data_IF_456607072214
#
_entry.id   IF_456607072214
#
_cell.length_a   1.000
_cell.length_b   1.000
_cell.length_c   1.000
_cell.angle_alpha   90.00
_cell.angle_beta   90.00
_cell.angle_gamma   90.00
#
_symmetry.space_group_name_H-M   'P 1'
#
loop_
_entity.id
_entity.type
_entity.pdbx_description
1 polymer ?
#
# COMPACT_ATOMS: atom_id res chain seq x y z
N UNK A 1 -1.54 -18.87 7.69
CA UNK A 1 -0.99 -17.48 7.64
C UNK A 1 0.19 -17.10 6.62
N UNK A 2 -0.11 -16.27 5.62
CA UNK A 2 0.80 -15.47 4.21
C UNK A 2 1.30 -14.78 5.13
N UNK A 3 3.00 -15.23 4.71
CA UNK A 3 3.83 -14.06 5.36
C UNK A 3 4.39 -13.26 4.32
N UNK A 4 3.90 -11.85 4.42
CA UNK A 4 4.66 -10.89 3.59
C UNK A 4 6.11 -10.60 4.17
N UNK A 5 6.75 -10.00 2.67
CA UNK A 5 7.72 -9.37 3.24
C UNK A 5 7.50 -7.93 2.40
N UNK A 6 8.20 -6.79 3.19
CA UNK A 6 8.09 -5.79 2.13
C UNK A 6 9.12 -5.08 1.34
N UNK A 7 8.75 -4.59 0.23
CA UNK A 7 9.60 -4.25 -0.72
C UNK A 7 9.02 -2.68 -0.46
N UNK A 8 10.57 -1.58 -0.66
CA UNK A 8 10.26 -0.20 -0.59
C UNK A 8 10.34 0.20 -1.99
N UNK A 9 8.95 0.93 -2.06
CA UNK A 9 8.82 1.83 -3.27
C UNK A 9 8.67 3.13 -3.80
N UNK A 10 8.87 3.75 -4.65
CA UNK A 10 9.74 5.31 -5.02
C UNK A 10 7.86 5.75 -5.42
N UNK A 11 8.31 6.91 -4.77
CA UNK A 11 7.56 7.90 -4.85
C UNK A 11 7.76 8.82 -6.50
N UNK A 12 7.69 8.19 -7.36
CA UNK A 12 7.55 8.73 -8.83
C UNK A 12 7.07 9.96 -9.09
N UNK A 13 5.36 10.21 -8.92
CA UNK A 13 4.87 11.87 -9.51
C UNK A 13 3.93 11.60 -8.40
N UNK A 14 3.46 12.45 -8.23
CA UNK A 14 2.23 13.04 -6.88
C UNK A 14 2.10 11.71 -6.48
N UNK A 15 0.79 11.58 -6.14
CA UNK A 15 0.19 10.15 -5.57
C UNK A 15 0.82 9.20 -6.25
N UNK A 16 1.65 9.05 -7.18
CA UNK A 16 2.16 7.57 -7.51
C UNK A 16 3.43 7.05 -7.00
N UNK A 17 3.38 5.44 -6.96
CA UNK A 17 4.40 4.89 -6.02
C UNK A 17 4.57 3.74 -7.37
N UNK A 18 6.23 3.61 -7.41
CA UNK A 18 7.07 2.48 -8.53
C UNK A 18 7.66 1.70 -7.74
N UNK A 19 8.19 0.51 -8.34
CA UNK A 19 8.58 -0.58 -7.97
C UNK A 19 8.81 -1.44 -8.95
N UNK A 20 10.51 -1.69 -9.22
CA UNK A 20 11.07 -2.33 -10.23
C UNK A 20 11.37 -4.14 -9.59
N UNK A 21 10.70 -5.02 -10.09
CA UNK A 21 10.79 -6.20 -9.95
C UNK A 21 10.00 -6.29 -8.51
N UNK A 22 8.74 -6.24 -8.24
CA UNK A 22 7.47 -6.67 -7.61
C UNK A 22 7.88 -7.78 -6.73
N UNK A 23 7.15 -7.98 -5.91
CA UNK A 23 7.20 -9.06 -4.72
C UNK A 23 5.97 -9.80 -5.82
N UNK A 24 6.02 -11.53 -5.82
CA UNK A 24 5.43 -11.94 -6.69
C UNK A 24 3.96 -12.96 -5.50
N UNK A 25 2.77 -13.08 -6.20
CA UNK A 25 1.89 -13.40 -5.22
C UNK A 25 1.10 -12.20 -4.72
N UNK A 26 -0.11 -12.63 -4.16
CA UNK A 26 -0.85 -11.65 -3.76
C UNK A 26 0.04 -10.47 -2.86
N UNK A 27 -0.60 -9.56 -2.95
CA UNK A 27 -0.07 -8.30 -2.06
C UNK A 27 -0.73 -7.50 -1.22
N UNK A 28 0.00 -6.64 -0.32
CA UNK A 28 -0.18 -5.94 0.83
C UNK A 28 0.57 -4.91 0.21
N UNK A 29 -0.69 -3.54 0.43
CA UNK A 29 0.37 -2.03 0.72
C UNK A 29 0.65 -1.96 2.02
N UNK A 30 1.53 -1.44 2.39
CA UNK A 30 2.04 -0.69 3.95
C UNK A 30 2.22 0.63 3.39
N UNK A 31 1.61 1.56 4.30
CA UNK A 31 1.58 2.97 4.10
C UNK A 31 2.13 3.83 4.92
N UNK A 32 2.74 4.79 5.06
CA UNK A 32 3.20 5.73 6.20
C UNK A 32 2.33 7.04 5.90
N UNK A 33 1.99 7.43 6.95
CA UNK A 33 0.51 8.44 6.87
C UNK A 33 0.95 9.33 7.54
N UNK A 34 1.00 10.88 7.33
CA UNK A 34 1.54 12.03 8.17
C UNK A 34 0.51 12.89 7.91
N UNK A 35 0.20 13.71 8.95
CA UNK A 35 -1.07 14.46 9.06
C UNK A 35 -2.32 15.08 10.00
N UNK A 36 -1.96 14.36 11.55
CA UNK A 36 -2.54 14.15 12.52
C UNK A 36 -2.56 16.02 12.94
N UNK A 37 -3.16 16.05 14.27
CA UNK A 37 -3.17 17.62 14.91
C UNK A 37 -1.64 17.91 15.21
N UNK A 38 -0.51 17.08 15.34
CA UNK A 38 0.52 17.30 15.87
C UNK A 38 1.27 16.93 14.60
N UNK A 39 1.10 16.37 13.59
CA UNK A 39 1.61 16.49 12.68
C UNK A 39 2.43 14.77 12.65
N UNK A 40 1.93 13.87 13.29
CA UNK A 40 2.79 12.71 13.62
C UNK A 40 2.30 11.60 12.27
N UNK A 41 3.41 10.63 12.40
CA UNK A 41 3.84 9.76 11.56
C UNK A 41 3.26 8.62 12.11
N UNK A 42 1.89 7.92 11.31
CA UNK A 42 1.72 6.64 11.12
C UNK A 42 1.75 5.44 10.34
N UNK A 43 1.77 4.11 10.93
CA UNK A 43 2.01 2.70 9.63
C UNK A 43 0.70 2.46 9.31
N UNK A 44 0.27 2.53 8.29
CA UNK A 44 -1.04 1.64 8.44
C UNK A 44 -0.70 0.63 7.07
N UNK A 45 -1.38 -0.53 7.63
CA UNK A 45 -1.76 -1.80 6.86
C UNK A 45 -2.87 -1.99 6.15
N UNK A 46 -3.65 -1.69 5.34
CA UNK A 46 -4.95 -2.43 4.64
C UNK A 46 -5.19 -3.81 5.06
N UNK A 47 -6.88 -4.25 5.22
CA UNK A 47 -6.92 -5.76 5.81
C UNK A 47 -7.48 -6.51 4.00
N UNK A 48 -7.44 -5.38 2.79
CA UNK A 48 -8.18 -6.17 1.61
C UNK A 48 -6.50 -6.51 1.07
N UNK A 49 -6.33 -7.53 0.50
CA UNK A 49 -5.16 -8.28 -0.75
C UNK A 49 -5.17 -8.09 -1.54
N UNK A 50 -4.55 -7.15 -2.38
CA UNK A 50 -4.50 -7.46 -3.67
C UNK A 50 -4.33 -8.83 -4.39
N UNK A 51 -4.79 -9.17 -5.35
CA UNK A 51 -5.23 -10.68 -5.93
C UNK A 51 -3.95 -11.01 -6.78
N UNK A 52 -2.97 -12.67 -6.49
CA UNK A 52 -2.06 -12.14 -7.31
C UNK A 52 -1.85 -12.22 -8.90
N UNK A 53 -3.19 -12.08 -9.30
CA UNK A 53 -3.43 -12.26 -10.90
C UNK A 53 -4.22 -10.67 -11.30
N UNK A 54 -3.58 -9.48 -10.51
CA UNK A 54 -4.07 -8.14 -10.47
C UNK A 54 -3.91 -7.44 -12.44
N UNK A 55 -4.65 -6.92 -12.46
CA UNK A 55 -4.62 -6.07 -14.04
C UNK A 55 -4.28 -4.67 -13.81
N UNK A 56 -3.48 -4.55 -14.71
CA UNK A 56 -3.37 -2.98 -15.39
C UNK A 56 -4.77 -2.18 -15.34
N UNK A 57 -4.82 -0.99 -14.77
CA UNK A 57 -5.76 0.12 -14.77
C UNK A 57 -7.23 -0.57 -13.76
N UNK A 58 -6.97 -2.17 -13.27
CA UNK A 58 -8.58 -1.74 -12.12
C UNK A 58 -7.86 -1.44 -10.87
N UNK A 59 -8.99 -1.06 -10.09
CA UNK A 59 -9.19 -0.77 -8.82
C UNK A 59 -9.28 -1.97 -7.93
N UNK A 60 -8.00 -1.12 -6.35
CA UNK A 60 -8.66 -2.57 -5.68
C UNK A 60 -8.58 -1.76 -4.35
N UNK A 61 -10.09 -2.10 -3.27
CA UNK A 61 -10.51 -1.34 -2.44
C UNK A 61 -9.31 -1.85 -1.21
N UNK A 62 -9.05 -0.89 -0.58
CA UNK A 62 -7.90 -1.32 0.37
C UNK A 62 -8.57 -1.54 1.84
N UNK A 63 -10.16 -1.44 1.79
CA UNK A 63 -10.79 -1.60 3.16
C UNK A 63 -10.45 -0.65 4.42
N UNK A 64 -9.69 0.57 4.34
CA UNK A 64 -9.44 0.97 5.31
C UNK A 64 -9.78 2.47 4.76
N UNK A 65 -10.17 3.38 6.01
CA UNK A 65 -10.48 5.16 6.21
C UNK A 65 -9.61 5.65 6.72
N UNK A 66 -9.17 6.92 6.68
CA UNK A 66 -8.58 7.31 7.55
C UNK A 66 -9.17 8.19 8.08
N UNK A 67 -9.61 8.28 9.84
CA UNK A 67 -10.11 8.96 10.70
C UNK A 67 -9.74 10.42 10.31
N UNK A 68 -10.45 11.48 10.58
CA UNK A 68 -9.92 12.70 10.30
C UNK A 68 -10.04 13.43 12.04
#
# INVERSE_FOLDING_TARGET
TTKFRCKLVDRSHGAVWTVVEPPTGPLLVRMLVSGGQEGDETWLVPTNVIPQDWKAGDVYDSGVQLQA
#
